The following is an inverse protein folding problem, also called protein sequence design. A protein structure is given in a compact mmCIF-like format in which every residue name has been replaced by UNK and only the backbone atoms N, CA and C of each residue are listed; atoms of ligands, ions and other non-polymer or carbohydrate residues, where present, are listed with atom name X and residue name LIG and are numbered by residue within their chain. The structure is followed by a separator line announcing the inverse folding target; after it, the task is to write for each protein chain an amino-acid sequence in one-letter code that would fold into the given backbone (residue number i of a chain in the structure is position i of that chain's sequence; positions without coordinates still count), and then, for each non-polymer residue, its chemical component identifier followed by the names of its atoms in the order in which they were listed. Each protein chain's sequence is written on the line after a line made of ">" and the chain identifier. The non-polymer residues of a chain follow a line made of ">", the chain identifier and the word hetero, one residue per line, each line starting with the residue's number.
data_IF_103462640097
#
_entry.id   IF_103462640097
#
_cell.length_a   1.000
_cell.length_b   1.000
_cell.length_c   1.000
_cell.angle_alpha   90.00
_cell.angle_beta   90.00
_cell.angle_gamma   90.00
#
_symmetry.space_group_name_H-M   'P 1'
#
loop_
_entity.id
_entity.type
_entity.pdbx_description
1 polymer ?
#
# COMPACT_ATOMS: atom_id res chain seq x y z
N UNK A 1 -21.26 -3.49 4.39
CA UNK A 1 -20.74 -2.51 4.93
C UNK A 1 -20.54 -2.62 6.85
N UNK A 2 -19.27 -2.82 6.85
CA UNK A 2 -19.00 -2.70 8.42
C UNK A 2 -18.01 -1.76 8.47
N UNK A 3 -18.30 -0.64 9.42
CA UNK A 3 -17.08 0.25 10.32
C UNK A 3 -16.43 -0.90 11.16
N UNK A 4 -15.06 -0.40 10.38
CA UNK A 4 -13.69 -1.62 11.41
C UNK A 4 -14.29 -0.44 12.98
N UNK A 5 -14.67 -0.99 13.54
CA UNK A 5 -14.76 -0.84 15.04
C UNK A 5 -13.92 -0.05 15.26
N UNK A 6 -14.12 0.79 16.36
CA UNK A 6 -13.25 1.89 17.22
C UNK A 6 -12.10 1.48 18.34
N UNK A 7 -11.01 0.85 17.24
CA UNK A 7 -9.71 0.84 17.74
C UNK A 7 -8.42 1.73 17.42
N UNK A 8 -9.00 3.43 17.65
CA UNK A 8 -7.75 4.20 17.48
C UNK A 8 -7.16 3.41 18.24
N UNK A 9 -5.43 2.96 17.66
CA UNK A 9 -4.35 2.65 18.70
C UNK A 9 -4.22 3.92 19.36
N UNK A 10 -3.64 3.34 20.96
CA UNK A 10 -3.41 4.71 21.92
C UNK A 10 -2.36 5.66 21.48
N UNK A 11 -2.69 7.00 20.30
CA UNK A 11 -1.78 7.76 19.86
C UNK A 11 -2.64 8.44 18.74
N UNK A 12 -1.62 9.52 18.92
CA UNK A 12 -2.14 10.45 17.26
C UNK A 12 -1.73 9.19 15.88
N UNK A 13 -2.43 9.61 14.90
CA UNK A 13 -2.58 8.82 13.43
C UNK A 13 -1.23 9.34 13.20
N UNK A 14 -0.77 8.39 12.00
CA UNK A 14 0.73 9.12 11.38
C UNK A 14 0.85 10.15 10.80
N UNK A 15 -0.09 10.66 10.41
CA UNK A 15 -0.34 12.31 9.69
C UNK A 15 -0.11 13.28 10.15
N UNK A 16 -0.84 13.58 11.76
CA UNK A 16 -0.85 14.24 12.98
C UNK A 16 0.29 13.99 13.26
N UNK A 17 1.42 13.11 13.50
CA UNK A 17 2.63 12.55 14.14
C UNK A 17 3.41 13.67 13.39
N UNK A 18 3.41 13.10 11.78
CA UNK A 18 4.62 13.67 11.21
C UNK A 18 4.50 15.16 10.61
N UNK A 19 3.38 15.74 10.93
CA UNK A 19 3.21 17.43 10.78
C UNK A 19 3.36 17.73 12.27
N UNK A 20 3.73 17.16 13.11
CA UNK A 20 3.65 17.28 14.84
C UNK A 20 2.35 18.50 15.19
N UNK A 21 0.91 18.06 14.38
CA UNK A 21 -0.20 18.21 15.09
C UNK A 21 -0.80 17.80 16.06
N UNK A 22 -1.90 18.08 16.82
CA UNK A 22 -2.88 17.44 17.90
C UNK A 22 -3.59 16.58 16.85
N UNK A 23 -3.60 15.17 16.96
CA UNK A 23 -4.54 14.60 16.52
C UNK A 23 -6.19 14.65 17.08
N UNK A 24 -7.02 15.09 16.98
CA UNK A 24 -8.53 15.34 17.20
C UNK A 24 -8.93 13.59 16.95
N UNK A 25 -10.15 13.53 17.79
CA UNK A 25 -11.37 12.26 17.70
C UNK A 25 -11.49 11.82 16.50
N UNK A 26 -12.00 12.88 15.76
CA UNK A 26 -13.00 12.80 14.84
C UNK A 26 -11.52 13.05 13.48
N UNK A 27 -10.57 12.75 14.00
CA UNK A 27 -9.65 12.92 12.55
C UNK A 27 -9.65 12.15 11.67
N UNK A 28 -9.84 12.61 10.31
CA UNK A 28 -9.97 12.19 8.97
C UNK A 28 -9.36 11.07 8.18
N UNK A 29 -8.14 11.04 8.82
CA UNK A 29 -6.85 10.38 8.69
C UNK A 29 -6.41 9.12 9.37
N UNK A 30 -7.31 9.23 10.64
CA UNK A 30 -6.69 8.53 11.67
C UNK A 30 -7.44 6.86 10.96
N UNK A 31 -8.37 6.74 10.64
CA UNK A 31 -9.08 5.33 10.07
C UNK A 31 -8.04 4.85 9.02
N UNK A 32 -7.35 5.53 8.47
CA UNK A 32 -6.50 5.06 6.94
C UNK A 32 -4.79 5.07 7.54
N UNK A 33 -4.48 5.70 8.35
CA UNK A 33 -2.70 6.03 8.45
C UNK A 33 -2.99 5.72 10.23
N UNK A 34 -3.25 4.72 11.26
CA UNK A 34 -3.51 4.51 12.27
C UNK A 34 -1.81 4.85 12.71
N UNK A 35 -1.35 4.81 13.78
CA UNK A 35 -0.28 4.74 14.31
C UNK A 35 0.31 4.22 14.34
N UNK A 36 0.39 2.30 14.12
CA UNK A 36 1.05 1.19 14.21
C UNK A 36 1.91 1.55 12.29
N UNK A 37 0.87 1.94 11.53
CA UNK A 37 1.66 2.26 10.25
C UNK A 37 2.61 3.72 9.93
N UNK A 38 3.35 3.97 11.12
CA UNK A 38 3.86 5.01 11.10
C UNK A 38 5.03 5.28 9.88
N UNK A 39 6.01 3.80 10.24
CA UNK A 39 7.24 3.73 9.88
C UNK A 39 7.23 3.49 7.80
N UNK A 40 5.63 2.37 7.55
CA UNK A 40 5.21 2.80 5.91
C UNK A 40 4.98 4.52 5.85
N UNK A 41 4.31 5.06 6.56
CA UNK A 41 3.68 6.23 6.09
C UNK A 41 4.82 7.62 6.03
N UNK A 42 6.04 7.13 6.75
CA UNK A 42 7.20 8.10 6.51
C UNK A 42 7.57 7.77 5.36
N UNK A 43 8.07 6.30 4.77
CA UNK A 43 8.56 6.10 3.83
C UNK A 43 7.21 6.52 2.39
N UNK A 44 6.02 6.68 2.51
CA UNK A 44 5.51 6.87 1.38
C UNK A 44 5.32 8.56 1.93
N UNK A 45 5.85 9.84 2.52
CA UNK A 45 5.63 10.72 3.25
C UNK A 45 7.10 11.39 2.50
N UNK A 46 8.08 10.55 2.47
CA UNK A 46 9.12 10.73 1.98
C UNK A 46 9.14 10.69 -0.03
N UNK A 47 8.57 9.54 -0.30
CA UNK A 47 8.11 9.63 -1.54
C UNK A 47 7.37 10.62 -2.12
N UNK A 48 5.71 11.10 -2.18
CA UNK A 48 4.82 11.49 -2.41
C UNK A 48 4.90 13.43 -1.74
N UNK A 49 5.49 13.05 -0.37
CA UNK A 49 5.03 14.27 0.83
C UNK A 49 3.94 14.20 1.27
N UNK A 50 3.57 14.49 2.59
CA UNK A 50 2.75 14.61 3.61
C UNK A 50 2.13 15.22 3.00
N UNK A 51 1.66 16.64 2.49
CA UNK A 51 0.92 17.35 1.64
C UNK A 51 0.37 16.51 0.37
N UNK A 52 1.22 15.58 -0.34
CA UNK A 52 0.31 15.76 -1.66
C UNK A 52 -0.16 14.28 -0.87
N UNK A 53 -0.15 13.58 -0.03
CA UNK A 53 -0.85 12.63 0.41
C UNK A 53 -2.27 12.75 1.26
N UNK A 54 -2.19 14.05 1.50
CA UNK A 54 -3.49 14.99 2.26
C UNK A 54 -4.31 15.41 1.10
N UNK A 55 -4.37 15.86 0.12
CA UNK A 55 -4.50 16.07 -1.08
C UNK A 55 -5.35 15.05 -1.79
N UNK A 56 -4.40 13.59 -1.70
CA UNK A 56 -4.86 12.80 -2.49
C UNK A 56 -6.31 12.23 -1.86
N UNK A 57 -5.91 11.85 -0.87
CA UNK A 57 -6.74 11.54 0.15
C UNK A 57 -8.27 12.23 0.38
N UNK A 58 -8.21 13.77 0.04
CA UNK A 58 -9.39 14.50 0.20
C UNK A 58 -10.40 14.29 -1.04
N UNK A 59 -9.30 14.15 -2.32
CA UNK A 59 -9.74 14.07 -3.60
C UNK A 59 -10.38 12.50 -3.82
N UNK A 60 -10.18 11.97 -3.15
CA UNK A 60 -10.43 10.64 -3.06
C UNK A 60 -11.96 10.28 -3.10
N UNK A 61 -12.77 9.26 -3.34
CA UNK A 61 -14.47 9.36 -2.99
C UNK A 61 -14.16 8.21 -1.49
N UNK A 62 -14.66 8.94 -0.81
CA UNK A 62 -14.74 8.16 0.50
C UNK A 62 -14.48 6.23 0.40
N UNK A 63 -15.66 5.64 -0.30
CA UNK A 63 -15.29 4.63 -0.67
C UNK A 63 -13.96 3.66 -1.18
N UNK A 64 -13.18 5.00 -1.91
CA UNK A 64 -11.87 3.81 -2.20
C UNK A 64 -10.86 4.41 -1.40
N UNK A 65 -10.77 5.51 0.01
CA UNK A 65 -9.87 6.21 0.92
C UNK A 65 -8.76 5.05 1.20
N UNK A 66 -9.54 3.97 1.58
CA UNK A 66 -9.00 2.65 2.46
C UNK A 66 -7.80 2.39 1.08
N UNK A 67 -8.37 1.68 0.11
CA UNK A 67 -7.86 1.42 -0.95
C UNK A 67 -6.85 2.48 -1.27
N UNK A 68 -6.57 3.67 -1.72
CA UNK A 68 -5.86 4.20 -1.51
C UNK A 68 -4.71 4.54 -0.53
N UNK A 69 -5.00 4.70 0.52
CA UNK A 69 -4.44 4.66 1.84
C UNK A 69 -3.23 3.55 1.80
N UNK A 70 -3.52 2.02 1.47
CA UNK A 70 -2.88 1.44 1.30
C UNK A 70 -1.74 1.03 0.05
N UNK A 71 -2.41 1.83 -1.22
CA UNK A 71 -1.25 2.14 -2.07
C UNK A 71 -0.23 2.54 -1.67
N UNK A 72 -0.86 4.15 -1.54
CA UNK A 72 0.50 5.64 -1.30
C UNK A 72 1.43 4.26 0.19
N UNK A 73 1.08 3.97 1.10
CA UNK A 73 2.28 3.16 1.79
C UNK A 73 2.82 2.02 1.00
N UNK A 74 1.92 1.42 0.42
CA UNK A 74 2.74 -0.06 -0.24
C UNK A 74 3.45 0.39 -1.46
N UNK A 75 3.46 1.81 -2.02
CA UNK A 75 4.15 2.26 -3.44
C UNK A 75 5.23 2.86 -2.35
N UNK A 76 5.04 3.88 -1.31
CA UNK A 76 6.44 4.72 -0.31
C UNK A 76 7.19 3.45 -0.10
N UNK A 77 6.95 1.90 0.81
CA UNK A 77 7.65 0.55 0.94
C UNK A 77 8.82 0.35 -0.29
N UNK A 78 7.57 -0.17 -1.49
CA UNK A 78 8.57 -0.19 -2.35
C UNK A 78 9.63 0.71 -3.06
N UNK A 79 9.37 1.72 -3.09
CA UNK A 79 10.37 3.00 -3.40
C UNK A 79 11.85 2.74 -2.06
N UNK A 80 11.62 2.07 -1.43
CA UNK A 80 12.81 2.09 -0.14
C UNK A 80 13.72 0.79 -0.37
N UNK A 81 12.58 -0.52 -1.19
CA UNK A 81 13.27 -1.59 -1.06
C UNK A 81 13.81 -1.54 -2.95
N UNK A 82 13.55 -0.98 -3.85
CA UNK A 82 13.91 -0.61 -4.87
C UNK A 82 13.89 0.99 -5.83
N UNK A 83 14.97 1.57 -4.88
CA UNK A 83 14.92 3.36 -5.58
C UNK A 83 14.65 3.48 -7.22
N UNK A 84 15.24 2.42 -7.53
CA UNK A 84 15.25 2.98 -9.50
C UNK A 84 14.14 2.92 -9.69
N UNK A 85 13.47 1.75 -9.64
CA UNK A 85 12.20 0.96 -10.18
C UNK A 85 10.55 1.30 -9.41
N UNK A 86 11.10 1.02 -7.79
CA UNK A 86 10.12 1.50 -7.22
C UNK A 86 8.32 0.03 -7.27
N UNK A 87 7.31 0.27 -7.02
CA UNK A 87 6.09 -0.42 -7.21
C UNK A 87 6.36 -1.31 -8.96
N UNK A 88 6.79 -0.92 -9.56
CA UNK A 88 6.86 -0.86 -11.26
C UNK A 88 7.89 -2.09 -11.14
N UNK A 89 8.78 -2.08 -10.47
CA UNK A 89 9.77 -2.99 -10.24
C UNK A 89 9.59 -4.57 -9.63
N UNK A 90 8.73 -4.21 -8.57
CA UNK A 90 8.18 -5.32 -8.03
C UNK A 90 7.10 -5.90 -9.09
N UNK A 91 6.16 -5.36 -9.06
CA UNK A 91 5.12 -5.54 -10.73
C UNK A 91 5.56 -6.59 -11.80
N UNK A 92 6.94 -5.92 -12.66
CA UNK A 92 7.27 -6.62 -13.56
C UNK A 92 8.15 -7.93 -12.90
N UNK A 93 8.49 -7.88 -11.92
CA UNK A 93 9.46 -9.33 -11.27
C UNK A 93 8.36 -9.98 -11.57
N UNK A 94 6.97 -10.25 -10.67
CA UNK A 94 6.19 -10.89 -10.58
C UNK A 94 5.49 -11.37 -11.71
N UNK A 95 5.24 -10.38 -12.72
CA UNK A 95 4.77 -10.70 -13.96
C UNK A 95 5.67 -12.04 -14.62
N UNK A 96 6.65 -11.33 -14.57
CA UNK A 96 8.07 -12.83 -15.10
C UNK A 96 7.80 -13.82 -14.26
N UNK A 97 8.12 -13.60 -13.55
CA UNK A 97 7.78 -15.28 -12.24
C UNK A 97 6.10 -16.40 -12.41
N UNK A 98 4.92 -15.24 -13.37
CA UNK A 98 4.02 -16.03 -13.48
C UNK A 98 4.29 -16.68 -14.71
N UNK A 99 4.55 -15.48 -16.05
CA UNK A 99 4.66 -16.25 -17.01
C UNK A 99 5.77 -17.71 -16.82
N UNK A 100 7.17 -17.29 -16.06
CA UNK A 100 7.70 -18.16 -16.55
C UNK A 100 7.32 -19.82 -16.26
N UNK A 101 6.11 -19.81 -14.61
CA UNK A 101 5.36 -20.47 -14.49
C UNK A 101 4.68 -21.14 -15.18
N UNK A 102 3.80 -20.13 -15.99
CA UNK A 102 3.04 -20.66 -16.56
C UNK A 102 3.30 -21.70 -18.03
N UNK A 103 4.58 -21.07 -18.33
CA UNK A 103 5.02 -21.95 -19.55
C UNK A 103 5.51 -23.14 -18.94
N UNK A 104 6.55 -23.34 -17.88
CA UNK A 104 6.88 -24.35 -17.35
C UNK A 104 5.56 -25.68 -17.03
N UNK A 105 4.52 -24.81 -16.45
CA UNK A 105 2.90 -25.82 -16.58
C UNK A 105 2.70 -26.17 -18.06
N UNK A 106 2.84 -25.26 -18.91
CA UNK A 106 2.61 -26.35 -20.25
C UNK A 106 3.44 -26.86 -20.64
N UNK A 107 4.59 -26.74 -20.26
CA UNK A 107 5.67 -27.66 -21.00
C UNK A 107 5.07 -29.46 -19.90
N UNK A 108 4.91 -29.15 -18.85
CA UNK A 108 4.79 -30.32 -17.75
C UNK A 108 3.77 -31.57 -18.51
N UNK A 109 2.38 -30.28 -18.80
CA UNK A 109 1.20 -31.19 -19.07
C UNK A 109 1.21 -31.63 -20.76
N UNK A 110 1.90 -31.25 -21.36
CA UNK A 110 2.21 -31.46 -22.70
C UNK A 110 3.30 -33.07 -22.87
N UNK A 111 3.79 -33.27 -21.63
CA UNK A 111 4.68 -34.59 -21.44
C UNK A 111 3.57 -35.50 -21.03
N UNK A 112 3.15 -35.21 -20.18
CA UNK A 112 2.18 -35.82 -19.38
C UNK A 112 1.13 -36.34 -20.43
N UNK A 113 0.62 -35.61 -21.67
CA UNK A 113 -0.65 -35.73 -22.77
C UNK A 113 0.51 -36.82 -23.28
N UNK A 114 1.24 -36.85 -23.65
CA UNK A 114 2.19 -37.54 -24.70
C UNK A 114 2.36 -38.94 -23.44
N UNK A 115 1.92 -39.06 -22.58
CA UNK A 115 2.41 -40.51 -21.71
C UNK A 115 1.30 -41.51 -21.56
N UNK A 116 0.14 -40.74 -21.69
CA UNK A 116 -1.27 -41.27 -21.69
C UNK A 116 -1.77 -42.01 -22.66
#
# INVERSE_FOLDING_TARGET
>A
MEAFGDNFGPGPCAVCTTRNKRCSRNCEFAAYFPSELQDEFESASELFGTQNIIRMMRRARVGQRSMLALCILMEGVAWIHDPVQGGFGMMRRLLWEIKLREAYLCELKAIIKSEK
#
